data_IF_223916722177
#
_entry.id   IF_223916722177
#
_cell.length_a   1.000
_cell.length_b   1.000
_cell.length_c   1.000
_cell.angle_alpha   90.00
_cell.angle_beta   90.00
_cell.angle_gamma   90.00
#
_symmetry.space_group_name_H-M   'P 1'
#
loop_
_entity.id
_entity.type
_entity.pdbx_description
1 polymer ?
#
# COMPACT_ATOMS: atom_id res chain seq x y z
N UNK A 1 24.31 3.85 -9.05
CA UNK A 1 23.65 3.56 -7.60
C UNK A 1 23.91 4.97 -6.69
N UNK A 2 23.04 5.13 -5.90
CA UNK A 2 23.17 6.60 -5.14
C UNK A 2 23.49 6.35 -3.74
N UNK A 3 25.02 6.78 -3.40
CA UNK A 3 25.53 6.70 -2.19
C UNK A 3 24.81 6.49 -1.29
N UNK A 4 23.38 7.42 -0.80
CA UNK A 4 22.90 7.53 -0.19
C UNK A 4 22.18 6.24 0.55
N UNK A 5 22.26 4.90 -0.29
CA UNK A 5 21.60 3.64 -0.43
C UNK A 5 22.78 2.81 0.34
N UNK A 6 23.92 3.04 0.43
CA UNK A 6 24.73 2.40 1.90
C UNK A 6 24.88 2.87 2.75
N UNK A 7 23.91 4.14 3.44
CA UNK A 7 23.74 4.39 4.92
C UNK A 7 22.16 4.60 5.06
N UNK A 8 21.20 3.94 4.25
CA UNK A 8 20.14 3.52 4.21
C UNK A 8 19.88 1.87 5.16
N UNK A 9 19.28 2.44 6.27
CA UNK A 9 18.48 0.75 6.90
C UNK A 9 17.89 0.51 6.13
N UNK A 10 18.60 -1.50 5.70
CA UNK A 10 17.99 -1.68 4.75
C UNK A 10 16.92 -2.60 5.41
N UNK A 11 17.13 -3.08 6.32
CA UNK A 11 16.54 -3.88 6.75
C UNK A 11 15.00 -3.09 7.56
N UNK A 12 15.46 -1.79 7.85
CA UNK A 12 13.88 -1.05 8.73
C UNK A 12 13.32 -0.66 7.16
N UNK A 13 13.83 -0.25 5.70
CA UNK A 13 13.07 0.14 5.27
C UNK A 13 12.55 -1.15 4.10
N UNK A 14 12.89 -2.70 4.60
CA UNK A 14 12.25 -3.99 4.18
C UNK A 14 11.00 -4.09 4.96
N UNK A 15 11.12 -3.86 5.93
CA UNK A 15 10.00 -3.80 6.54
C UNK A 15 8.82 -2.82 6.48
N UNK A 16 9.08 -1.68 6.29
CA UNK A 16 7.93 -0.42 5.87
C UNK A 16 7.39 -0.59 4.43
N UNK A 17 8.60 -1.29 3.64
CA UNK A 17 7.78 -1.73 2.06
C UNK A 17 7.52 -2.76 2.19
N UNK A 18 7.33 -3.77 3.46
CA UNK A 18 6.36 -5.29 3.43
C UNK A 18 4.93 -4.15 4.19
N UNK A 19 4.69 -3.45 4.45
CA UNK A 19 3.82 -2.83 5.58
C UNK A 19 2.74 -2.59 4.34
N UNK A 20 3.57 -1.48 2.76
CA UNK A 20 2.42 -0.78 2.21
C UNK A 20 2.30 -1.66 1.51
N UNK A 21 2.92 -3.10 1.14
CA UNK A 21 2.08 -4.05 0.20
C UNK A 21 0.51 -3.77 -0.23
N UNK A 22 -0.41 -3.75 0.87
CA UNK A 22 -1.58 -3.87 1.04
C UNK A 22 -2.38 -2.46 0.51
N UNK A 23 -1.68 -1.63 1.02
CA UNK A 23 -1.84 -0.29 0.18
C UNK A 23 -1.95 -0.13 -0.56
N UNK A 24 -0.53 -0.26 -1.34
CA UNK A 24 -0.33 -0.20 -2.87
C UNK A 24 -1.12 -0.82 -3.97
N UNK A 25 -1.39 -2.25 -3.37
CA UNK A 25 -2.30 -3.24 -3.70
C UNK A 25 -3.77 -2.59 -3.95
N UNK A 26 -4.31 -1.75 -2.72
CA UNK A 26 -5.65 -1.85 -2.47
C UNK A 26 -5.58 -0.04 -3.50
N UNK A 27 -4.83 0.53 -3.70
CA UNK A 27 -4.71 1.59 -4.44
C UNK A 27 -4.78 0.82 -6.11
N UNK A 28 -4.36 -0.06 -6.46
CA UNK A 28 -4.32 -0.69 -8.17
C UNK A 28 -5.41 -1.02 -8.14
N UNK A 29 -6.32 -2.26 -6.81
CA UNK A 29 -7.67 -2.44 -7.35
C UNK A 29 -8.98 -1.76 -7.25
N UNK A 30 -8.59 -0.32 -6.70
CA UNK A 30 -10.12 0.88 -6.38
C UNK A 30 -9.26 2.17 -7.52
N UNK A 31 -8.12 2.43 -7.81
CA UNK A 31 -8.48 3.84 -8.21
C UNK A 31 -9.63 3.99 -9.77
N UNK A 32 -9.34 2.95 -10.47
CA UNK A 32 -10.50 3.19 -11.49
C UNK A 32 -11.99 3.20 -11.29
N UNK A 33 -12.75 2.61 -10.46
CA UNK A 33 -13.74 3.31 -9.80
C UNK A 33 -13.63 4.72 -8.94
N UNK A 34 -12.59 4.56 -8.35
CA UNK A 34 -12.57 6.14 -7.76
C UNK A 34 -12.59 7.34 -8.88
N UNK A 35 -11.80 6.83 -9.89
CA UNK A 35 -11.63 7.97 -11.03
C UNK A 35 -13.22 7.93 -12.12
N UNK A 36 -13.87 6.57 -11.86
CA UNK A 36 -15.04 7.15 -12.39
C UNK A 36 -16.39 7.49 -11.89
N UNK A 37 -15.92 7.51 -10.81
CA UNK A 37 -16.69 8.21 -9.91
C UNK A 37 -16.48 9.79 -9.41
N UNK A 38 -15.13 10.10 -9.86
CA UNK A 38 -15.32 11.42 -10.18
C UNK A 38 -15.28 12.17 -11.64
N UNK A 39 -15.29 10.88 -12.39
CA UNK A 39 -15.81 11.73 -13.85
C UNK A 39 -17.49 11.63 -13.67
N UNK A 40 -18.56 10.69 -12.64
CA UNK A 40 -19.72 10.75 -13.09
C UNK A 40 -20.03 12.10 -12.22
N UNK A 41 -19.01 12.64 -11.31
CA UNK A 41 -19.28 13.85 -10.46
C UNK A 41 -19.07 15.48 -11.56
N UNK A 42 -18.11 15.18 -12.01
CA UNK A 42 -17.87 15.97 -13.27
C UNK A 42 -19.16 16.08 -14.50
N UNK A 43 -19.52 15.25 -14.62
CA UNK A 43 -20.78 15.31 -16.12
C UNK A 43 -22.15 15.75 -15.11
N UNK A 44 -22.49 15.37 -13.67
CA UNK A 44 -23.81 15.40 -13.14
C UNK A 44 -23.84 17.12 -12.94
N UNK A 45 -25.56 17.01 -12.84
CA UNK A 45 -25.79 18.22 -12.42
C UNK A 45 -25.32 18.30 -10.77
N UNK A 46 -25.39 20.15 -10.89
CA UNK A 46 -25.17 20.31 -9.35
C UNK A 46 -26.53 20.10 -8.55
N UNK A 47 -26.34 19.24 -7.43
CA UNK A 47 -27.54 18.91 -6.63
C UNK A 47 -27.82 20.10 -5.74
N UNK A 48 -29.41 20.48 -5.33
CA UNK A 48 -29.78 21.53 -4.62
C UNK A 48 -29.21 21.07 -3.42
N UNK A 49 -28.32 21.84 -2.57
CA UNK A 49 -27.98 21.85 -1.37
C UNK A 49 -29.28 22.56 -0.68
N UNK A 50 -30.08 21.14 0.40
CA UNK A 50 -31.50 21.85 0.86
C UNK A 50 -31.31 22.11 2.74
N UNK A 51 -30.04 23.12 3.06
CA UNK A 51 -29.72 23.25 4.24
C UNK A 51 -31.13 24.49 4.46
N UNK A 52 -31.34 24.97 4.24
CA UNK A 52 -32.75 26.15 4.64
C UNK A 52 -32.22 27.38 4.28
N UNK A 53 -31.21 27.58 4.11
CA UNK A 53 -30.41 28.77 4.10
C UNK A 53 -30.20 29.42 2.21
N UNK A 54 -30.40 30.63 2.21
CA UNK A 54 -30.12 31.30 1.00
C UNK A 54 -28.91 31.06 0.54
N UNK A 55 -28.52 30.44 -0.85
CA UNK A 55 -27.76 29.49 -1.58
C UNK A 55 -26.54 31.19 -2.56
N UNK A 56 -25.83 31.52 -2.27
CA UNK A 56 -24.48 32.25 -3.18
C UNK A 56 -24.59 32.01 -4.21
N UNK A 57 -25.37 32.61 -5.49
CA UNK A 57 -25.30 31.77 -6.91
C UNK A 57 -24.02 32.44 -7.22
N UNK A 58 -23.42 31.35 -7.39
CA UNK A 58 -21.75 31.19 -7.96
C UNK A 58 -21.97 30.41 -9.05
N UNK A 59 -21.24 31.37 -10.50
CA UNK A 59 -21.18 31.23 -11.97
C UNK A 59 -20.70 30.38 -12.58
N UNK A 60 -19.25 30.41 -11.53
CA UNK A 60 -18.33 29.51 -11.58
C UNK A 60 -18.24 28.63 -10.91
N UNK A 61 -19.33 28.19 -10.37
CA UNK A 61 -18.70 26.41 -9.17
C UNK A 61 -18.85 25.34 -10.17
N UNK A 62 -19.78 25.69 -11.24
CA UNK A 62 -19.38 24.39 -12.65
C UNK A 62 -17.78 24.40 -12.83
N UNK A 63 -16.93 25.68 -13.14
CA UNK A 63 -15.50 25.29 -14.11
C UNK A 63 -14.96 25.08 -12.45
N UNK A 64 -15.13 25.40 -11.18
CA UNK A 64 -14.01 25.07 -10.35
C UNK A 64 -14.30 23.41 -9.87
N UNK A 65 -15.23 23.02 -10.13
CA UNK A 65 -15.72 21.33 -9.64
C UNK A 65 -15.04 21.08 -10.88
N UNK A 66 -15.10 21.20 -11.90
CA UNK A 66 -14.40 20.34 -12.73
C UNK A 66 -12.90 20.67 -12.87
N UNK A 67 -12.26 21.89 -12.61
CA UNK A 67 -11.13 21.76 -12.22
C UNK A 67 -10.55 21.01 -10.65
N UNK A 68 -11.13 21.16 -10.17
CA UNK A 68 -11.34 19.98 -8.80
C UNK A 68 -10.74 18.68 -8.82
N UNK A 69 -12.04 18.22 -10.11
CA UNK A 69 -12.07 16.95 -10.37
C UNK A 69 -10.73 16.44 -11.26
N UNK A 70 -10.36 17.63 -12.18
CA UNK A 70 -8.98 16.80 -12.69
C UNK A 70 -8.00 16.61 -12.06
N UNK A 71 -7.75 18.15 -11.25
CA UNK A 71 -6.38 17.77 -10.76
C UNK A 71 -6.57 16.62 -9.20
N UNK A 72 -7.57 16.37 -9.01
CA UNK A 72 -7.62 14.80 -8.21
C UNK A 72 -7.56 13.75 -8.93
N UNK A 73 -7.94 13.47 -10.24
CA UNK A 73 -7.79 12.59 -11.27
C UNK A 73 -6.53 12.29 -11.34
N UNK A 74 -5.35 13.70 -11.84
CA UNK A 74 -4.07 13.57 -11.46
C UNK A 74 -2.98 13.24 -10.77
N UNK A 75 -3.47 13.40 -9.30
CA UNK A 75 -3.33 12.85 -8.35
C UNK A 75 -3.31 11.23 -8.34
N UNK A 76 -4.77 10.36 -8.76
CA UNK A 76 -4.93 9.53 -8.47
C UNK A 76 -4.10 8.83 -9.58
N UNK A 77 -3.78 9.44 -10.49
CA UNK A 77 -3.30 8.47 -12.00
C UNK A 77 -1.75 8.32 -11.17
N UNK A 78 -1.07 9.20 -10.52
CA UNK A 78 0.33 9.78 -10.31
C UNK A 78 0.37 8.29 -8.97
N UNK A 79 -0.72 8.71 -8.22
CA UNK A 79 -0.53 7.52 -6.82
C UNK A 79 -0.47 6.13 -7.92
N UNK A 80 -1.41 5.75 -8.67
CA UNK A 80 -1.81 4.55 -9.34
C UNK A 80 0.07 3.93 -9.69
N UNK A 81 0.79 4.76 -11.19
CA UNK A 81 2.03 4.96 -11.15
C UNK A 81 2.90 4.62 -10.09
N UNK A 82 2.86 5.08 -9.17
CA UNK A 82 3.96 4.54 -8.05
C UNK A 82 3.90 3.26 -7.43
N UNK A 83 1.85 2.97 -7.32
CA UNK A 83 2.02 1.53 -6.68
C UNK A 83 2.04 0.17 -7.66
N UNK A 84 1.77 0.70 -9.10
CA UNK A 84 2.42 -0.16 -10.13
C UNK A 84 3.93 -0.19 -10.28
N UNK A 85 4.62 0.98 -10.41
CA UNK A 85 6.12 0.91 -9.70
C UNK A 85 6.73 -0.08 -8.71
N UNK A 86 6.02 0.44 -7.94
CA UNK A 86 6.39 -0.14 -6.37
C UNK A 86 5.85 -1.66 -6.38
N UNK A 87 4.57 -2.36 -7.35
CA UNK A 87 4.56 -3.97 -7.42
C UNK A 87 5.12 -4.61 -8.26
N UNK A 88 6.19 -3.37 -9.30
CA UNK A 88 7.15 -4.29 -10.84
C UNK A 88 8.29 -4.23 -10.16
N UNK A 89 8.74 -3.60 -8.86
CA UNK A 89 9.97 -3.94 -7.55
C UNK A 89 9.78 -4.96 -6.67
N UNK A 90 8.77 -5.02 -6.28
CA UNK A 90 8.41 -5.83 -5.13
C UNK A 90 7.97 -6.87 -5.28
N UNK A 91 6.92 -7.38 -6.34
CA UNK A 91 6.26 -8.69 -6.47
C UNK A 91 7.16 -9.97 -7.07
N UNK A 92 8.47 -9.21 -7.84
CA UNK A 92 9.52 -10.46 -8.18
C UNK A 92 10.52 -11.20 -6.82
N UNK A 93 10.54 -10.17 -5.89
CA UNK A 93 11.60 -10.76 -4.90
C UNK A 93 10.66 -11.01 -3.81
N UNK A 94 9.26 -11.15 -3.52
CA UNK A 94 8.72 -11.82 -2.56
C UNK A 94 8.79 -13.03 -3.44
N UNK A 95 8.06 -13.26 -5.03
CA UNK A 95 7.82 -14.34 -5.18
C UNK A 95 9.01 -15.27 -5.16
N UNK A 96 10.04 -14.45 -5.24
CA UNK A 96 11.88 -15.98 -5.09
C UNK A 96 11.63 -16.42 -3.83
N UNK A 97 10.73 -16.11 -2.37
CA UNK A 97 10.81 -16.55 -1.05
C UNK A 97 9.66 -18.02 -1.06
N UNK A 98 10.08 -18.61 -0.84
CA UNK A 98 9.20 -19.45 -0.45
C UNK A 98 8.22 -19.88 0.13
N UNK A 99 7.05 -20.22 -0.24
CA UNK A 99 5.96 -20.37 0.82
C UNK A 99 6.00 -20.20 2.28
N UNK A 100 6.76 -20.81 2.86
CA UNK A 100 7.34 -20.83 4.40
C UNK A 100 7.96 -19.56 5.20
N UNK A 101 8.54 -18.86 4.21
CA UNK A 101 8.96 -17.69 4.22
C UNK A 101 8.34 -16.51 4.07
N UNK A 102 7.24 -16.61 2.86
CA UNK A 102 6.18 -14.99 2.40
C UNK A 102 5.19 -15.54 3.68
N UNK A 103 4.96 -16.69 4.01
CA UNK A 103 3.71 -17.10 4.98
C UNK A 103 4.38 -16.10 6.75
N UNK A 104 5.67 -16.40 6.97
CA UNK A 104 5.80 -15.87 8.27
C UNK A 104 5.83 -14.69 8.00
N UNK A 105 6.61 -13.72 7.15
CA UNK A 105 6.58 -12.50 6.47
C UNK A 105 4.97 -11.65 6.91
N UNK A 106 3.91 -12.00 5.96
CA UNK A 106 2.54 -12.30 5.96
C UNK A 106 1.99 -11.99 7.28
N UNK A 107 1.90 -12.86 8.08
CA UNK A 107 1.65 -12.99 9.43
C UNK A 107 2.78 -11.75 10.80
N UNK A 108 3.53 -11.45 10.25
CA UNK A 108 4.23 -10.54 11.28
C UNK A 108 4.01 -9.06 10.54
N UNK A 109 4.15 -8.75 9.15
CA UNK A 109 3.68 -7.38 9.16
C UNK A 109 2.58 -6.73 7.70
N UNK A 110 1.55 -8.01 7.31
CA UNK A 110 0.97 -8.18 6.58
C UNK A 110 -0.78 -8.27 7.07
N UNK A 111 -0.41 -8.57 7.96
CA UNK A 111 -2.07 -8.75 8.81
C UNK A 111 -2.45 -7.58 9.89
N UNK A 112 -3.68 -6.85 9.27
CA UNK A 112 -3.80 -5.34 9.91
C UNK A 112 -4.53 -6.09 11.63
N UNK A 113 -3.93 -5.15 11.97
CA UNK A 113 -4.35 -4.70 13.62
C UNK A 113 -3.96 -6.44 14.84
N UNK A 114 -3.29 -7.15 14.15
CA UNK A 114 -2.67 -8.51 14.75
C UNK A 114 -1.54 -7.73 15.48
N UNK A 115 -1.60 -8.08 16.80
CA UNK A 115 -0.49 -8.16 17.76
C UNK A 115 0.64 -9.05 17.62
N UNK A 116 1.59 -8.78 17.37
CA UNK A 116 2.83 -9.32 16.91
C UNK A 116 3.12 -10.39 17.90
N UNK A 117 2.95 -10.68 19.12
CA UNK A 117 2.59 -11.66 20.37
C UNK A 117 1.80 -12.77 19.53
N UNK A 118 0.46 -12.67 18.69
CA UNK A 118 -0.52 -13.46 18.08
C UNK A 118 0.19 -13.43 16.97
N UNK A 119 0.59 -12.93 16.24
CA UNK A 119 1.67 -13.35 14.55
C UNK A 119 2.42 -14.33 15.14
N UNK A 120 3.30 -14.32 16.10
CA UNK A 120 4.29 -15.51 16.70
C UNK A 120 3.45 -16.86 17.12
N UNK A 121 2.37 -16.88 17.85
CA UNK A 121 1.39 -18.06 18.02
C UNK A 121 0.74 -18.62 16.88
N UNK A 122 0.58 -17.32 16.23
CA UNK A 122 -0.05 -18.59 14.92
C UNK A 122 1.34 -19.31 14.44
N UNK A 123 2.71 -18.60 13.91
CA UNK A 123 3.42 -19.18 13.25
C UNK A 123 4.01 -20.48 14.01
N UNK A 124 4.21 -20.29 15.35
CA UNK A 124 4.65 -21.48 15.93
C UNK A 124 3.71 -22.73 15.81
N UNK A 125 2.35 -22.62 15.84
CA UNK A 125 1.14 -23.27 15.40
C UNK A 125 1.36 -23.98 14.50
N UNK A 126 1.50 -23.38 13.47
CA UNK A 126 1.38 -24.04 11.70
C UNK A 126 2.95 -24.82 11.75
N UNK A 127 3.90 -24.24 12.07
CA UNK A 127 5.05 -24.83 12.10
C UNK A 127 5.62 -26.46 12.78
N UNK A 128 4.51 -26.21 13.92
CA UNK A 128 5.02 -26.79 15.34
C UNK A 128 6.55 -26.16 16.17
N UNK A 129 6.57 -25.04 16.39
CA UNK A 129 8.11 -24.79 16.56
C UNK A 129 8.12 -23.98 18.07
N UNK A 130 9.08 -23.72 18.70
CA UNK A 130 8.75 -22.88 19.93
C UNK A 130 8.90 -21.47 19.37
N UNK A 131 8.44 -20.48 20.45
CA UNK A 131 8.45 -18.61 19.69
C UNK A 131 10.12 -18.48 19.40
N UNK A 132 11.24 -18.61 19.71
CA UNK A 132 12.91 -18.49 19.17
C UNK A 132 13.01 -18.97 18.07
N UNK A 133 12.14 -20.15 18.16
CA UNK A 133 12.25 -20.85 16.40
C UNK A 133 11.73 -19.63 15.67
N UNK A 134 10.41 -19.25 15.70
CA UNK A 134 9.84 -18.39 14.98
C UNK A 134 10.47 -17.25 14.46
N UNK A 135 10.55 -16.39 15.56
CA UNK A 135 11.83 -15.57 15.29
C UNK A 135 12.72 -15.32 15.07
N UNK A 136 14.00 -16.76 14.81
CA UNK A 136 14.79 -17.12 13.86
C UNK A 136 14.13 -17.40 12.04
N UNK A 137 13.32 -17.66 12.37
CA UNK A 137 12.68 -17.90 10.41
C UNK A 137 12.01 -16.57 9.95
N UNK A 138 11.61 -15.81 10.91
CA UNK A 138 11.07 -14.26 10.41
C UNK A 138 12.43 -13.76 10.40
N UNK A 139 13.37 -13.89 11.38
CA UNK A 139 14.84 -12.69 10.76
C UNK A 139 14.97 -13.38 9.32
N UNK A 140 15.50 -14.51 9.24
CA UNK A 140 15.93 -15.31 8.10
C UNK A 140 15.46 -14.72 6.61
N UNK A 141 13.96 -14.95 7.06
CA UNK A 141 13.06 -14.87 5.91
C UNK A 141 13.56 -13.17 5.74
N UNK A 142 13.44 -11.81 6.36
CA UNK A 142 13.50 -10.91 6.39
C UNK A 142 15.08 -10.34 6.01
N UNK A 143 15.91 -11.42 5.64
CA UNK A 143 17.50 -10.79 5.47
C UNK A 143 17.45 -11.10 4.14
N UNK A 144 16.94 -12.70 3.97
CA UNK A 144 16.54 -13.02 2.62
C UNK A 144 15.79 -11.90 1.75
N UNK A 145 14.85 -11.00 1.67
CA UNK A 145 14.56 -10.44 1.21
C UNK A 145 14.44 -9.34 0.97
N UNK A 146 14.97 -8.94 2.04
CA UNK A 146 16.07 -7.53 1.85
C UNK A 146 17.27 -7.76 0.95
N UNK A 147 18.11 -8.63 0.81
CA UNK A 147 19.21 -9.01 0.13
C UNK A 147 18.21 -9.09 -1.74
N UNK A 148 17.23 -9.62 -2.06
CA UNK A 148 16.45 -9.51 -3.01
C UNK A 148 16.23 -7.97 -3.57
N UNK A 149 16.09 -7.59 -2.29
CA UNK A 149 15.36 -6.09 -3.00
C UNK A 149 16.43 -4.93 -3.32
N UNK A 150 18.01 -4.97 -2.01
CA UNK A 150 18.62 -4.14 -1.74
C UNK A 150 20.07 -4.49 -2.38
N UNK A 151 20.46 -6.42 -2.62
CA UNK A 151 21.52 -6.42 -3.01
C UNK A 151 22.04 -6.56 -4.38
N UNK A 152 21.79 -6.13 -4.99
CA UNK A 152 22.20 -5.67 -6.57
C UNK A 152 23.52 -4.30 -6.27
#
# INVERSE_FOLDING_TARGET
MNIVWHYLDKRAATIDVIKDYNSMKHIIDNTDDDIAILHDGMMSPSAPVNDGMPSVHNPKANENRIAYSIDKIDVLKERLRQAIEYMNWFQPAWDELTEDEQFVLYEFYMVEDQRRTEAVHTICDYFKIERSSAYNKKNRALDRLTLLLYGK
#
